data_IF_357685924885
#
_entry.id   IF_357685924885
#
_cell.length_a   1.000
_cell.length_b   1.000
_cell.length_c   1.000
_cell.angle_alpha   90.00
_cell.angle_beta   90.00
_cell.angle_gamma   90.00
#
_symmetry.space_group_name_H-M   'P 1'
#
loop_
_entity.id
_entity.type
_entity.pdbx_description
1 polymer ?
#
# COMPACT_ATOMS: atom_id res chain seq x y z
N UNK A 1 -5.74 25.19 -22.97
CA UNK A 1 -4.71 24.39 -22.12
C UNK A 1 -5.85 23.17 -22.31
N UNK A 2 -6.98 22.99 -21.52
CA UNK A 2 -8.06 21.62 -20.74
C UNK A 2 -8.44 21.14 -22.31
N UNK A 3 -8.91 22.14 -23.72
CA UNK A 3 -9.13 21.43 -24.43
C UNK A 3 -8.56 20.53 -25.57
N UNK A 4 -7.01 21.30 -25.20
CA UNK A 4 -5.74 20.38 -26.06
C UNK A 4 -5.31 19.30 -24.83
N UNK A 5 -5.58 18.68 -23.74
CA UNK A 5 -5.86 17.78 -22.99
C UNK A 5 -7.12 17.02 -23.33
N UNK A 6 -8.12 17.42 -23.77
CA UNK A 6 -9.09 16.74 -24.29
C UNK A 6 -9.11 16.09 -25.76
N UNK A 7 -8.37 16.81 -26.34
CA UNK A 7 -7.91 16.71 -27.66
C UNK A 7 -6.99 14.76 -27.72
N UNK A 8 -6.10 15.75 -27.08
CA UNK A 8 -5.13 14.28 -26.42
C UNK A 8 -5.33 13.15 -26.24
N UNK A 9 -6.35 13.31 -25.27
CA UNK A 9 -6.99 11.70 -24.42
C UNK A 9 -7.65 11.50 -25.60
N UNK A 10 -8.82 12.31 -26.15
CA UNK A 10 -9.79 11.50 -27.59
C UNK A 10 -8.37 10.77 -28.44
N UNK A 11 -7.44 11.05 -28.72
CA UNK A 11 -6.25 10.68 -29.81
C UNK A 11 -5.81 9.68 -29.16
N UNK A 12 -5.21 9.46 -27.86
CA UNK A 12 -4.60 7.93 -27.24
C UNK A 12 -5.28 7.34 -26.71
N UNK A 13 -5.42 6.08 -26.78
CA UNK A 13 -6.07 5.01 -26.49
C UNK A 13 -5.45 4.38 -24.78
N UNK A 14 -6.45 4.74 -23.89
CA UNK A 14 -6.28 4.74 -22.44
C UNK A 14 -5.89 5.27 -21.52
N UNK A 15 -5.74 6.70 -22.56
CA UNK A 15 -5.58 8.12 -21.48
C UNK A 15 -7.41 8.95 -21.42
N UNK A 16 -7.33 8.68 -20.35
CA UNK A 16 -8.21 9.58 -19.56
C UNK A 16 -8.20 10.85 -18.80
N UNK A 17 -8.67 12.11 -19.25
CA UNK A 17 -8.14 13.73 -18.70
C UNK A 17 -9.70 13.53 -17.58
N UNK A 18 -9.59 13.33 -16.49
CA UNK A 18 -10.13 13.71 -15.07
C UNK A 18 -10.26 15.02 -14.38
N UNK A 19 -11.47 15.71 -14.52
CA UNK A 19 -11.58 16.84 -14.60
C UNK A 19 -12.18 16.90 -12.61
N UNK A 20 -11.29 17.15 -11.53
CA UNK A 20 -11.20 17.22 -10.26
C UNK A 20 -12.07 18.65 -9.83
N UNK A 21 -12.29 19.25 -10.64
CA UNK A 21 -12.88 20.95 -9.89
C UNK A 21 -13.99 20.80 -9.78
N UNK A 22 -14.83 19.44 -11.07
CA UNK A 22 -16.17 19.29 -10.84
C UNK A 22 -17.05 18.36 -9.45
N UNK A 23 -15.64 17.74 -8.77
CA UNK A 23 -16.07 16.88 -7.45
C UNK A 23 -16.76 17.78 -5.71
N UNK A 24 -17.36 17.74 -5.66
CA UNK A 24 -18.18 18.28 -5.00
C UNK A 24 -16.93 18.58 -3.78
N UNK A 25 -17.52 19.95 -2.89
CA UNK A 25 -16.20 21.23 -2.59
C UNK A 25 -15.10 21.56 -2.81
N UNK A 26 -14.73 20.73 -4.24
CA UNK A 26 -13.35 21.30 -4.76
C UNK A 26 -13.53 23.09 -4.82
N UNK A 27 -14.80 23.56 -4.90
CA UNK A 27 -15.01 25.16 -4.98
C UNK A 27 -14.78 25.28 -3.61
N UNK A 28 -15.20 25.04 -3.00
CA UNK A 28 -15.05 25.67 -1.54
C UNK A 28 -13.45 25.46 -0.63
N UNK A 29 -12.66 24.69 -1.55
CA UNK A 29 -11.15 24.62 -1.16
C UNK A 29 -10.78 25.99 -1.29
N UNK A 30 -10.28 26.56 -0.20
CA UNK A 30 -9.77 28.22 0.02
C UNK A 30 -8.22 27.81 -0.87
N UNK A 31 -7.72 26.89 -0.31
CA UNK A 31 -6.13 26.80 -0.04
C UNK A 31 -5.48 25.60 -1.23
N UNK A 32 -4.65 26.32 -2.14
CA UNK A 32 -3.96 25.28 -3.24
C UNK A 32 -2.94 24.11 -2.57
N UNK A 33 -3.01 24.00 -1.24
CA UNK A 33 -2.90 22.70 -1.43
C UNK A 33 -3.72 21.74 -0.39
N UNK A 34 -4.86 22.07 -0.51
CA UNK A 34 -6.11 21.33 -0.06
C UNK A 34 -6.43 20.57 -1.34
N UNK A 35 -6.68 21.84 -2.43
CA UNK A 35 -6.83 21.30 -3.76
C UNK A 35 -5.77 20.34 -4.52
N UNK A 36 -4.33 20.53 -4.16
CA UNK A 36 -3.32 19.38 -4.43
C UNK A 36 -3.75 18.03 -3.72
N UNK A 37 -4.17 18.09 -2.86
CA UNK A 37 -4.18 16.81 -1.31
C UNK A 37 -6.03 16.41 -2.34
N UNK A 38 -7.11 16.80 -2.78
CA UNK A 38 -7.96 16.27 -3.32
C UNK A 38 -7.55 15.72 -4.65
N UNK A 39 -6.89 16.64 -5.58
CA UNK A 39 -6.09 15.75 -6.71
C UNK A 39 -5.43 14.69 -6.59
N UNK A 40 -4.53 14.25 -5.49
CA UNK A 40 -3.72 13.42 -5.13
C UNK A 40 -4.57 12.22 -4.66
N UNK A 41 -6.11 12.45 -3.84
CA UNK A 41 -6.87 11.65 -3.68
C UNK A 41 -7.30 10.79 -4.67
N UNK A 42 -7.85 11.56 -5.78
CA UNK A 42 -8.62 11.08 -6.63
C UNK A 42 -7.64 10.33 -7.77
N UNK A 43 -6.16 10.55 -7.98
CA UNK A 43 -5.69 9.79 -8.48
C UNK A 43 -5.59 8.15 -7.68
N UNK A 44 -5.19 9.01 -6.50
CA UNK A 44 -5.03 7.35 -5.63
C UNK A 44 -5.89 6.45 -6.05
N UNK A 45 -7.38 6.89 -6.20
CA UNK A 45 -8.15 6.04 -6.31
C UNK A 45 -8.28 5.83 -7.60
N UNK A 46 -8.09 6.27 -8.59
CA UNK A 46 -7.98 5.50 -10.15
C UNK A 46 -6.72 4.63 -10.01
N UNK A 47 -6.06 4.81 -9.75
CA UNK A 47 -4.63 3.79 -9.44
C UNK A 47 -5.15 2.67 -9.26
N UNK A 48 -5.94 2.00 -7.60
CA UNK A 48 -6.39 1.64 -7.38
C UNK A 48 -7.36 0.87 -8.04
N UNK A 49 -8.46 1.74 -8.61
CA UNK A 49 -9.63 0.72 -9.76
C UNK A 49 -8.82 0.26 -10.72
N UNK A 50 -7.85 0.61 -11.16
CA UNK A 50 -6.98 -0.27 -11.95
C UNK A 50 -6.24 -1.30 -11.89
N UNK A 51 -5.72 -1.46 -10.01
CA UNK A 51 -5.25 -2.75 -9.65
C UNK A 51 -5.80 -3.38 -9.26
N UNK A 52 -7.35 -3.12 -8.66
CA UNK A 52 -8.45 -3.94 -9.12
C UNK A 52 -8.56 -4.82 -10.20
N UNK A 53 -8.90 -3.83 -11.25
CA UNK A 53 -8.94 -4.59 -12.65
C UNK A 53 -7.97 -5.79 -12.64
N UNK A 54 -6.68 -5.28 -13.11
CA UNK A 54 -5.58 -6.13 -12.96
C UNK A 54 -5.88 -7.48 -11.95
N UNK A 55 -5.90 -7.18 -11.02
CA UNK A 55 -6.08 -8.35 -9.98
C UNK A 55 -6.94 -9.32 -10.26
N UNK A 56 -7.94 -9.08 -10.84
CA UNK A 56 -9.07 -9.47 -11.72
C UNK A 56 -8.88 -10.15 -12.85
N UNK A 57 -8.47 -9.98 -13.68
CA UNK A 57 -8.42 -10.23 -14.84
C UNK A 57 -7.46 -11.25 -14.68
N UNK A 58 -6.11 -11.10 -14.12
CA UNK A 58 -5.11 -11.77 -14.04
C UNK A 58 -5.33 -13.15 -13.83
N UNK A 59 -4.95 -14.01 -14.88
CA UNK A 59 -5.24 -15.84 -14.86
C UNK A 59 -4.12 -15.92 -13.69
N UNK A 60 -4.59 -16.82 -12.35
CA UNK A 60 -3.72 -17.55 -11.40
C UNK A 60 -4.80 -18.72 -10.90
N UNK A 61 -4.16 -19.49 -10.90
CA UNK A 61 -4.43 -20.72 -9.74
C UNK A 61 -4.74 -20.40 -8.42
N UNK A 62 -5.21 -21.34 -7.59
CA UNK A 62 -5.09 -21.10 -5.97
C UNK A 62 -3.83 -21.46 -5.37
N UNK A 63 -2.83 -21.62 -6.15
CA UNK A 63 -1.39 -21.84 -5.31
C UNK A 63 -0.61 -20.56 -5.97
N UNK A 64 -1.05 -19.46 -6.93
CA UNK A 64 -0.16 -18.52 -7.25
C UNK A 64 -0.73 -17.24 -6.06
N UNK A 65 -0.34 -16.31 -5.23
CA UNK A 65 -0.33 -15.15 -4.62
C UNK A 65 0.20 -14.14 -5.20
N UNK A 66 -0.80 -13.04 -5.46
CA UNK A 66 -0.43 -12.22 -5.77
C UNK A 66 -0.02 -11.34 -4.20
N UNK A 67 1.45 -10.22 -4.60
CA UNK A 67 1.41 -9.04 -3.89
C UNK A 67 1.22 -8.03 -4.22
N UNK A 68 0.63 -7.01 -4.13
CA UNK A 68 0.05 -5.76 -3.88
C UNK A 68 0.86 -5.21 -2.69
N UNK A 69 1.65 -3.91 -3.27
CA UNK A 69 2.52 -2.94 -3.00
C UNK A 69 1.60 -1.97 -2.10
N UNK A 70 1.23 -2.07 -0.94
CA UNK A 70 0.76 -1.35 -0.30
C UNK A 70 -0.76 -1.78 0.00
N UNK A 71 -1.64 -0.94 1.58
CA UNK A 71 -2.27 -2.23 2.42
C UNK A 71 -4.06 -2.11 1.12
N UNK A 72 -4.31 -3.07 1.29
CA UNK A 72 -5.94 -3.36 0.91
C UNK A 72 -7.04 -2.68 1.44
N UNK A 73 -7.38 -1.81 0.13
CA UNK A 73 -8.43 -1.13 0.10
C UNK A 73 -10.25 -2.00 0.56
N UNK A 74 -11.02 -1.47 1.04
CA UNK A 74 -12.49 -1.94 1.05
C UNK A 74 -13.26 -2.67 0.05
N UNK A 75 -12.13 -2.82 -0.99
CA UNK A 75 -12.92 -3.45 -2.32
C UNK A 75 -12.17 -4.55 -2.57
N UNK A 76 -11.46 -4.89 -1.58
CA UNK A 76 -10.96 -6.55 -1.34
C UNK A 76 -11.67 -7.17 0.04
N UNK A 77 -12.70 -6.59 0.30
CA UNK A 77 -13.43 -7.38 1.68
C UNK A 77 -14.27 -8.74 1.68
N UNK A 78 -14.77 -8.22 0.21
CA UNK A 78 -15.18 -9.90 -0.63
C UNK A 78 -14.53 -10.42 -1.56
N UNK A 79 -13.56 -10.07 -1.51
CA UNK A 79 -12.76 -10.85 -2.49
C UNK A 79 -12.80 -12.66 -2.59
N UNK A 80 -13.02 -12.77 -3.46
CA UNK A 80 -13.57 -14.33 -4.28
C UNK A 80 -12.68 -14.76 -5.17
N UNK A 81 -11.15 -13.95 -5.89
CA UNK A 81 -10.53 -14.42 -6.45
C UNK A 81 -9.42 -15.21 -5.77
N UNK A 82 -8.47 -15.86 -6.54
CA UNK A 82 -7.48 -16.50 -6.21
C UNK A 82 -6.59 -15.46 -5.04
N UNK A 83 -5.71 -16.05 -4.11
CA UNK A 83 -5.01 -15.51 -3.13
C UNK A 83 -4.42 -14.17 -3.49
N UNK A 84 -4.42 -13.27 -2.52
CA UNK A 84 -3.78 -12.25 -2.94
C UNK A 84 -3.28 -11.65 -1.50
N UNK A 85 -2.58 -11.04 -1.06
CA UNK A 85 -2.12 -10.10 0.09
C UNK A 85 -1.60 -8.33 -0.55
N UNK A 86 -1.99 -7.94 0.45
CA UNK A 86 -1.42 -5.98 0.59
C UNK A 86 -0.15 -6.12 1.35
N UNK A 87 1.26 -5.60 0.67
CA UNK A 87 2.14 -5.46 1.91
C UNK A 87 2.36 -3.92 1.96
N UNK A 88 2.09 -3.44 3.10
CA UNK A 88 2.30 -1.83 3.25
C UNK A 88 3.52 -1.69 4.12
N UNK A 89 4.37 -0.89 3.38
CA UNK A 89 5.95 -0.43 4.34
C UNK A 89 5.37 0.77 5.18
N UNK A 90 4.14 1.41 4.69
CA UNK A 90 3.82 2.34 5.90
C UNK A 90 2.74 2.44 6.41
N UNK A 91 2.72 2.46 7.66
CA UNK A 91 1.66 2.66 8.61
C UNK A 91 1.17 3.22 9.66
N UNK A 92 0.29 3.23 10.55
CA UNK A 92 0.01 4.04 11.65
C UNK A 92 0.53 3.31 12.68
N UNK A 93 1.40 4.08 13.94
CA UNK A 93 2.59 3.69 14.73
C UNK A 93 1.92 3.80 16.19
N UNK A 94 1.00 5.10 15.89
CA UNK A 94 0.09 5.63 17.33
C UNK A 94 -0.58 4.71 17.78
N UNK A 95 -1.31 3.45 17.28
CA UNK A 95 -2.06 2.53 17.97
C UNK A 95 -1.57 1.86 19.16
N UNK A 96 -2.61 1.79 20.19
CA UNK A 96 -2.15 1.78 21.30
C UNK A 96 -2.84 -0.10 22.03
N UNK A 97 -2.54 -0.80 22.33
CA UNK A 97 -2.92 -1.53 22.91
C UNK A 97 -3.12 -1.93 24.37
N UNK A 98 -3.90 -2.96 24.98
CA UNK A 98 -4.50 -3.24 25.91
C UNK A 98 -3.67 -4.65 26.40
N UNK A 99 -2.46 -5.20 27.09
CA UNK A 99 -2.44 -6.65 27.43
C UNK A 99 -3.04 -6.74 28.37
N UNK A 100 -4.01 -7.71 28.45
CA UNK A 100 -4.55 -8.93 29.92
C UNK A 100 -5.74 -7.72 30.24
N UNK A 101 -6.68 -8.33 31.21
CA UNK A 101 -7.72 -7.67 31.71
C UNK A 101 -7.49 -7.17 33.31
N UNK A 102 -8.67 -6.11 33.61
CA UNK A 102 -7.98 -5.67 34.87
C UNK A 102 -6.98 -4.56 35.21
N UNK A 103 -6.90 -4.75 37.04
CA UNK A 103 -6.23 -3.45 37.07
C UNK A 103 -4.32 -3.33 36.71
N UNK A 104 -3.75 -5.50 36.42
CA UNK A 104 -2.68 -4.91 35.72
C UNK A 104 -2.39 -5.43 34.26
N UNK A 105 -3.74 -4.82 33.44
CA UNK A 105 -3.27 -4.46 31.93
C UNK A 105 -2.57 -3.50 31.75
N UNK A 106 -1.31 -4.24 31.04
CA UNK A 106 -0.45 -2.74 30.56
C UNK A 106 -0.46 -2.93 29.27
N UNK A 107 -0.47 -0.82 28.69
CA UNK A 107 -0.77 -0.71 28.00
C UNK A 107 0.68 -0.52 27.26
N UNK A 108 0.33 -0.82 25.93
CA UNK A 108 1.77 -1.06 24.74
C UNK A 108 1.50 -0.28 23.99
N UNK A 109 2.27 0.56 23.10
CA UNK A 109 2.41 1.22 21.78
C UNK A 109 3.04 0.19 21.07
N UNK A 110 1.91 0.15 19.29
CA UNK A 110 2.38 -0.30 18.08
C UNK A 110 3.80 -0.46 18.02
N UNK A 111 4.65 0.91 18.48
CA UNK A 111 6.12 0.57 18.14
C UNK A 111 6.58 0.06 19.02
N UNK A 112 6.39 0.08 20.39
CA UNK A 112 6.82 -0.93 21.21
C UNK A 112 6.86 -2.15 21.23
N UNK A 113 6.13 -2.75 20.38
CA UNK A 113 5.57 -4.38 20.03
C UNK A 113 6.15 -4.16 18.89
N UNK A 114 6.03 -3.71 17.85
CA UNK A 114 7.05 -4.08 16.85
C UNK A 114 8.77 -3.96 16.74
N UNK A 115 8.94 -3.26 17.84
CA UNK A 115 10.56 -3.00 17.92
C UNK A 115 11.16 -4.45 18.24
N UNK A 116 10.40 -4.91 19.16
CA UNK A 116 10.25 -6.05 19.58
C UNK A 116 10.53 -7.27 18.92
N UNK A 117 10.39 -7.39 17.35
CA UNK A 117 10.03 -8.24 16.66
C UNK A 117 11.74 -8.62 15.80
N UNK A 118 11.97 -10.21 16.02
CA UNK A 118 13.60 -10.47 15.37
C UNK A 118 13.08 -10.54 13.76
N UNK A 119 13.92 -10.46 13.10
CA UNK A 119 13.71 -11.39 11.68
C UNK A 119 13.40 -12.70 11.35
N UNK A 120 11.91 -12.57 10.67
CA UNK A 120 11.14 -13.40 10.77
C UNK A 120 10.32 -14.12 11.75
N UNK A 121 10.38 -12.50 12.67
CA UNK A 121 8.89 -13.13 13.61
C UNK A 121 8.03 -11.76 13.33
N UNK A 122 6.68 -12.81 13.51
CA UNK A 122 5.77 -11.63 13.19
C UNK A 122 4.33 -11.70 14.19
N UNK A 123 3.78 -10.54 14.46
CA UNK A 123 2.65 -10.62 15.32
C UNK A 123 2.04 -11.44 15.05
N UNK A 124 0.67 -11.59 16.35
CA UNK A 124 -0.18 -12.67 16.06
C UNK A 124 -1.39 -11.54 14.70
N UNK A 125 -2.49 -11.93 14.19
CA UNK A 125 -3.06 -11.94 13.07
C UNK A 125 -4.26 -11.11 14.16
N UNK A 126 -4.37 -9.68 13.66
CA UNK A 126 -5.33 -8.90 13.89
C UNK A 126 -6.42 -8.73 13.13
N UNK A 127 -7.67 -8.40 13.17
CA UNK A 127 -8.85 -8.01 12.68
C UNK A 127 -8.79 -6.76 12.14
N UNK A 128 -9.03 -6.02 10.80
CA UNK A 128 -9.31 -4.58 10.58
C UNK A 128 -10.58 -4.46 11.46
N UNK A 129 -11.25 -3.04 11.60
CA UNK A 129 -11.79 -2.84 11.91
C UNK A 129 -12.41 -1.63 11.32
N UNK A 130 -13.22 -1.63 10.10
CA UNK A 130 -14.15 -0.79 9.24
C UNK A 130 -15.44 -0.26 9.98
N UNK A 131 -15.92 -0.53 11.46
CA UNK A 131 -16.97 -0.92 11.75
C UNK A 131 -17.75 -1.78 11.93
N UNK A 132 -18.73 -2.41 12.89
CA UNK A 132 -19.13 -3.33 13.09
C UNK A 132 -19.94 -4.60 11.96
N UNK A 133 -20.63 -4.33 10.75
CA UNK A 133 -20.66 -5.26 9.91
C UNK A 133 -19.71 -5.60 8.70
N UNK A 134 -18.31 -5.03 9.32
CA UNK A 134 -17.20 -5.36 8.48
C UNK A 134 -15.93 -6.04 9.08
N UNK A 135 -16.07 -6.46 10.60
CA UNK A 135 -14.89 -6.25 11.43
C UNK A 135 -14.49 -7.88 10.89
N UNK A 136 -13.46 -8.05 10.69
CA UNK A 136 -12.12 -9.51 10.09
C UNK A 136 -12.55 -9.63 8.91
N UNK A 137 -13.29 -8.82 8.03
CA UNK A 137 -12.94 -9.01 6.58
C UNK A 137 -11.83 -9.27 5.69
N UNK A 138 -10.99 -8.30 6.52
CA UNK A 138 -10.28 -7.57 6.10
C UNK A 138 -8.97 -8.51 7.12
N UNK A 139 -7.71 -9.27 7.21
CA UNK A 139 -7.22 -9.22 8.21
C UNK A 139 -5.75 -9.06 8.46
N UNK A 140 -5.03 -8.71 9.26
CA UNK A 140 -3.71 -8.02 9.15
C UNK A 140 -2.35 -9.15 10.12
N UNK A 141 -1.22 -8.55 10.26
CA UNK A 141 -0.82 -8.71 10.87
C UNK A 141 0.49 -7.60 10.64
N UNK A 142 2.47 -7.69 11.38
CA UNK A 142 3.24 -7.68 11.36
C UNK A 142 4.55 -8.22 10.85
N UNK A 143 5.00 -8.44 10.32
CA UNK A 143 6.06 -8.97 9.99
C UNK A 143 7.71 -8.31 10.34
N UNK A 144 8.66 -9.02 10.66
CA UNK A 144 10.02 -8.01 10.54
C UNK A 144 10.93 -8.83 9.07
N UNK A 145 10.85 -8.45 7.71
CA UNK A 145 11.79 -8.63 7.36
C UNK A 145 13.09 -8.62 7.02
N UNK A 146 13.55 -7.72 7.52
CA UNK A 146 14.76 -7.57 7.55
C UNK A 146 15.36 -7.12 9.08
N UNK A 147 16.70 -7.31 9.64
CA UNK A 147 17.39 -6.88 10.72
C UNK A 147 17.68 -5.54 10.96
N UNK A 148 17.15 -5.43 12.00
CA UNK A 148 17.81 -4.11 12.16
C UNK A 148 19.14 -3.56 12.37
N UNK A 149 19.81 -2.76 12.24
CA UNK A 149 21.46 -2.52 12.14
C UNK A 149 21.68 -1.12 13.06
N UNK A 150 22.73 -1.18 13.67
CA UNK A 150 23.03 -0.12 15.01
C UNK A 150 22.63 1.09 15.54
N UNK A 151 21.97 2.09 13.87
CA UNK A 151 21.99 3.22 13.97
C UNK A 151 20.30 3.15 12.91
N UNK A 152 19.44 1.86 13.07
CA UNK A 152 18.57 2.15 11.95
C UNK A 152 17.35 2.41 12.69
N UNK A 153 16.01 3.04 12.80
CA UNK A 153 15.04 3.55 13.21
C UNK A 153 14.58 1.94 13.17
N UNK A 154 13.87 1.82 15.08
CA UNK A 154 13.56 0.75 15.20
C UNK A 154 12.40 -0.14 14.36
N UNK A 155 11.63 0.65 13.77
CA UNK A 155 11.00 -0.24 12.65
C UNK A 155 10.96 -0.08 11.34
N UNK A 156 12.75 -0.47 11.66
CA UNK A 156 13.21 -0.98 9.75
C UNK A 156 12.98 -1.88 9.43
N UNK A 157 12.46 -2.25 8.21
CA UNK A 157 11.98 -3.51 8.01
C UNK A 157 11.13 -4.44 8.80
N UNK A 158 10.14 -3.63 8.92
CA UNK A 158 8.89 -4.12 9.46
C UNK A 158 7.73 -3.80 8.25
N UNK A 159 7.03 -4.71 8.06
CA UNK A 159 6.40 -4.35 7.15
C UNK A 159 4.66 -4.95 7.69
N UNK A 160 3.30 -4.17 7.60
CA UNK A 160 1.92 -5.04 7.50
C UNK A 160 1.52 -5.41 6.51
N UNK A 161 1.10 -6.74 6.76
CA UNK A 161 0.44 -7.72 6.12
C UNK A 161 -1.07 -7.40 6.25
N UNK A 162 -1.69 -7.55 4.70
CA UNK A 162 -3.13 -7.54 5.15
C UNK A 162 -3.36 -8.61 3.72
N UNK A 163 -4.47 -9.58 4.60
CA UNK A 163 -5.37 -10.15 3.39
C UNK A 163 -6.67 -10.43 3.47
N UNK A 164 -7.51 -10.80 2.66
CA UNK A 164 -9.09 -10.68 2.62
C UNK A 164 -9.31 -11.73 3.01
N UNK A 165 -10.36 -11.58 4.00
CA UNK A 165 -11.29 -12.58 5.26
C UNK A 165 -12.48 -12.59 4.73
N UNK A 166 -13.32 -13.07 3.46
CA UNK A 166 -15.04 -12.93 3.68
C UNK A 166 -15.44 -13.78 4.43
N UNK A 167 -14.82 -15.15 4.63
CA UNK A 167 -15.67 -15.33 5.64
C UNK A 167 -15.95 -15.39 7.05
N UNK A 168 -14.70 -14.58 7.53
CA UNK A 168 -14.55 -13.96 8.91
C UNK A 168 -14.29 -14.91 10.01
N UNK A 169 -13.89 -16.20 9.33
CA UNK A 169 -12.88 -17.77 10.13
C UNK A 169 -11.78 -17.26 10.82
N UNK A 170 -11.58 -17.67 11.33
CA UNK A 170 -9.90 -17.78 12.35
C UNK A 170 -9.04 -18.09 10.48
N UNK A 171 -7.93 -17.19 10.92
CA UNK A 171 -7.02 -18.04 9.71
C UNK A 171 -6.47 -18.35 10.56
N UNK A 172 -5.99 -19.40 9.24
CA UNK A 172 -4.41 -21.02 9.64
C UNK A 172 -3.40 -19.92 9.99
N UNK A 173 -2.88 -19.96 11.57
CA UNK A 173 -1.40 -19.77 11.56
C UNK A 173 -0.56 -20.47 10.83
N UNK A 174 0.09 -21.53 10.18
CA UNK A 174 0.65 -22.25 9.76
C UNK A 174 0.90 -21.53 8.07
N UNK A 175 -0.42 -20.73 7.50
CA UNK A 175 -0.68 -20.18 6.26
C UNK A 175 0.05 -19.08 6.76
N UNK A 176 -0.06 -18.10 7.69
CA UNK A 176 0.38 -16.92 7.83
C UNK A 176 1.72 -17.00 8.07
N UNK A 177 2.37 -18.20 8.93
CA UNK A 177 3.75 -17.92 8.79
C UNK A 177 4.64 -18.48 7.63
N UNK A 178 3.73 -19.44 6.64
CA UNK A 178 4.38 -19.41 5.80
C UNK A 178 4.73 -18.45 4.47
N UNK A 179 3.24 -17.49 4.51
CA UNK A 179 3.34 -15.61 3.85
C UNK A 179 4.59 -14.83 4.50
N UNK A 180 4.03 -15.45 6.00
CA UNK A 180 5.65 -14.40 6.33
C UNK A 180 7.34 -14.60 6.06
N UNK A 181 6.90 -16.20 6.39
CA UNK A 181 8.01 -16.38 5.82
C UNK A 181 8.62 -16.20 3.96
N UNK A 182 7.97 -16.48 3.29
CA UNK A 182 7.76 -16.32 2.17
C UNK A 182 8.45 -14.64 2.12
N UNK A 183 7.92 -13.67 2.34
CA UNK A 183 8.34 -11.99 2.50
C UNK A 183 9.51 -12.00 2.73
N UNK A 184 9.66 -12.77 3.87
CA UNK A 184 11.13 -12.63 4.33
C UNK A 184 12.61 -13.21 3.12
N UNK A 185 12.20 -14.34 2.15
CA UNK A 185 12.61 -14.68 1.40
C UNK A 185 13.03 -14.21 0.07
N UNK A 186 12.01 -13.24 -0.22
CA UNK A 186 11.52 -12.50 -1.02
C UNK A 186 12.00 -10.72 -0.85
N UNK A 187 12.51 -10.74 0.38
CA UNK A 187 13.27 -9.41 0.63
C UNK A 187 14.67 -8.55 -0.44
N UNK A 188 14.69 -7.33 -0.33
CA UNK A 188 15.69 -6.81 -1.01
C UNK A 188 17.09 -7.18 -0.10
N UNK A 189 17.86 -7.95 -0.60
CA UNK A 189 18.72 -8.34 0.26
C UNK A 189 19.72 -6.84 0.44
N UNK A 190 19.63 -6.69 -0.41
CA UNK A 190 20.63 -4.86 -0.75
C UNK A 190 19.74 -3.68 -0.85
N UNK A 191 19.58 -2.38 0.33
CA UNK A 191 18.48 -1.19 0.31
C UNK A 191 19.58 -0.41 -0.20
N UNK A 192 19.19 0.24 -1.83
CA UNK A 192 19.19 0.84 -2.77
C UNK A 192 18.50 2.69 -2.27
N UNK A 193 19.77 3.42 -2.36
CA UNK A 193 19.26 4.72 -1.80
C UNK A 193 18.86 4.96 -0.53
N UNK A 194 18.62 6.36 -0.24
CA UNK A 194 18.41 6.60 1.51
C UNK A 194 17.20 7.11 1.82
N UNK A 195 16.37 6.48 1.05
CA UNK A 195 15.13 6.33 1.58
C UNK A 195 14.50 5.42 2.58
N UNK A 196 14.12 5.80 3.63
CA UNK A 196 14.08 4.26 4.86
C UNK A 196 12.86 3.51 4.09
N UNK A 197 12.25 3.93 3.25
CA UNK A 197 11.15 2.90 2.63
C UNK A 197 11.58 1.84 1.80
N UNK A 198 12.86 2.10 1.43
CA UNK A 198 14.11 0.69 0.37
C UNK A 198 13.80 -0.39 1.35
N UNK A 199 13.92 -0.42 2.68
CA UNK A 199 14.24 -0.94 3.57
C UNK A 199 13.48 -2.04 3.77
N UNK A 200 11.88 -1.59 3.10
CA UNK A 200 11.15 -2.94 3.24
C UNK A 200 10.50 -3.29 2.06
N UNK A 201 11.39 -3.15 0.95
CA UNK A 201 11.09 -3.28 -0.68
C UNK A 201 10.85 -5.10 -0.70
N UNK A 202 10.35 -5.47 -1.30
CA UNK A 202 10.05 -6.76 -1.88
C UNK A 202 11.13 -7.01 -3.19
N UNK A 203 12.11 -7.90 -3.32
CA UNK A 203 12.50 -8.37 -4.66
C UNK A 203 11.20 -8.38 -5.78
N UNK A 204 10.77 -8.45 -5.75
CA UNK A 204 9.43 -8.50 -6.85
C UNK A 204 9.16 -7.56 -7.33
N UNK A 205 8.40 -6.92 -6.63
CA UNK A 205 8.15 -5.58 -6.39
C UNK A 205 8.96 -4.11 -7.00
N UNK A 206 10.44 -4.54 -6.38
CA UNK A 206 11.28 -3.77 -6.85
C UNK A 206 11.62 -3.72 -8.74
N UNK A 207 11.40 -5.22 -9.27
CA UNK A 207 11.58 -5.35 -10.47
C UNK A 207 10.56 -5.23 -11.82
N UNK A 208 9.32 -5.47 -10.55
CA UNK A 208 8.19 -4.48 -11.59
C UNK A 208 8.11 -3.21 -11.67
N UNK A 209 8.30 -2.49 -10.36
CA UNK A 209 8.51 -0.71 -10.67
C UNK A 209 9.72 -0.70 -10.93
N UNK A 210 10.74 -0.85 -11.48
CA UNK A 210 11.97 -0.85 -12.79
C UNK A 210 11.51 -0.83 -13.90
N UNK A 211 10.48 -1.85 -14.21
CA UNK A 211 9.99 -2.54 -15.55
C UNK A 211 9.23 -1.29 -16.22
N UNK A 212 8.22 -1.00 -15.30
CA UNK A 212 7.10 0.00 -15.29
C UNK A 212 7.53 1.34 -15.39
N UNK A 213 8.54 1.60 -14.65
CA UNK A 213 9.34 3.12 -14.57
C UNK A 213 10.34 3.43 -15.93
N UNK A 214 10.75 2.30 -16.60
CA UNK A 214 11.27 1.87 -17.84
C UNK A 214 10.04 2.55 -19.47
N UNK A 215 9.46 2.32 -19.34
CA UNK A 215 8.50 2.51 -19.88
C UNK A 215 7.89 4.16 -19.68
N UNK A 216 8.03 4.71 -18.78
CA UNK A 216 7.21 5.91 -18.62
C UNK A 216 8.61 7.23 -19.63
N UNK A 217 7.57 8.17 -20.10
CA UNK A 217 8.87 9.15 -20.19
C UNK A 217 9.38 9.78 -19.35
N UNK A 218 10.50 10.08 -19.38
CA UNK A 218 11.38 11.41 -18.30
C UNK A 218 10.30 12.52 -17.95
N UNK A 219 10.29 13.14 -16.58
CA UNK A 219 9.99 14.14 -16.16
C UNK A 219 9.87 15.49 -16.58
N UNK A 220 11.01 15.16 -17.81
CA UNK A 220 11.70 17.02 -17.99
C UNK A 220 10.89 16.05 -19.81
N UNK A 221 10.67 15.01 -20.00
CA UNK A 221 10.21 14.94 -21.83
C UNK A 221 8.56 15.31 -21.48
N UNK A 222 8.22 14.76 -20.63
CA UNK A 222 6.98 15.17 -20.04
C UNK A 222 6.51 16.26 -19.74
N UNK A 223 7.16 17.20 -18.68
CA UNK A 223 7.25 18.91 -18.90
C UNK A 223 7.03 19.52 -20.36
N UNK A 224 8.39 18.92 -21.16
CA UNK A 224 8.69 19.66 -22.21
C UNK A 224 7.42 19.68 -23.63
N UNK A 225 6.60 18.29 -23.49
CA UNK A 225 5.63 17.87 -24.55
C UNK A 225 4.20 18.71 -23.44
N UNK A 226 4.04 18.39 -22.63
CA UNK A 226 2.88 19.29 -22.10
C UNK A 226 3.10 21.11 -22.40
N UNK A 227 4.10 21.66 -22.34
CA UNK A 227 4.72 22.79 -22.34
C UNK A 227 4.21 23.22 -20.82
N UNK A 228 4.88 22.52 -20.10
CA UNK A 228 4.22 23.08 -18.17
C UNK A 228 5.23 24.39 -18.23
N UNK A 229 4.33 25.38 -17.66
CA UNK A 229 4.94 26.24 -18.01
C UNK A 229 5.68 26.77 -16.31
N UNK A 230 7.05 26.79 -16.88
CA UNK A 230 8.31 27.32 -15.93
C UNK A 230 7.90 28.23 -14.30
N UNK A 231 7.81 27.92 -13.32
CA UNK A 231 7.50 29.22 -12.04
C UNK A 231 8.69 29.85 -12.36
N UNK A 232 8.49 30.89 -12.95
CA UNK A 232 9.37 32.50 -12.93
C UNK A 232 9.20 32.45 -11.25
N UNK A 233 10.48 32.05 -11.09
CA UNK A 233 10.68 32.48 -9.20
C UNK A 233 10.25 33.41 -9.53
#
# INVERSE_FOLDING_TARGET
LWHALEQAAASTPGLEVVDTSQDDGYLEAVHVEERRSRGAHKANWKMREVEIAIARELQRTEDEWLILDGGLGNEYMDWKGPPLIGVAKSFRRDVQFHLGTGPQAQRLTLYALLARLEVGHRTCVFPRWPGESREGKVVFWYVRIRPQRGLDYPLMGVVKVEMPNPSQEPVDSELVDWISGALVAERSVTPYGRDSRWHAHLYPIYIAETVIKNHFYSPQVLKAAIRWPERRG
#
